data_IF_482952374972
#
_entry.id   IF_482952374972
#
_cell.length_a   1.000
_cell.length_b   1.000
_cell.length_c   1.000
_cell.angle_alpha   90.00
_cell.angle_beta   90.00
_cell.angle_gamma   90.00
#
_symmetry.space_group_name_H-M   'P 1'
#
loop_
_entity.id
_entity.type
_entity.pdbx_description
1 polymer ?
#
# COMPACT_ATOMS: atom_id res chain seq x y z
N UNK A 1 -57.66 -25.14 -15.25
CA UNK A 1 -56.85 -24.72 -14.41
C UNK A 1 -56.05 -25.23 -14.17
N UNK A 2 -54.62 -24.66 -14.74
CA UNK A 2 -53.11 -25.20 -14.54
C UNK A 2 -52.55 -25.41 -12.98
N UNK A 3 -52.40 -26.04 -12.45
CA UNK A 3 -51.71 -25.77 -11.30
C UNK A 3 -50.20 -26.01 -11.35
N UNK A 4 -49.47 -25.01 -10.65
CA UNK A 4 -48.35 -24.31 -10.89
C UNK A 4 -47.90 -25.07 -9.73
N UNK A 5 -47.36 -25.67 -10.03
CA UNK A 5 -46.23 -26.90 -8.63
C UNK A 5 -44.79 -25.67 -8.61
N UNK A 6 -45.53 -25.47 -7.23
CA UNK A 6 -44.55 -24.41 -6.43
C UNK A 6 -43.24 -25.21 -6.29
N UNK A 7 -42.26 -25.70 -6.82
CA UNK A 7 -41.25 -26.43 -6.04
C UNK A 7 -40.56 -24.88 -4.73
N UNK A 8 -40.97 -25.44 -3.86
CA UNK A 8 -40.23 -24.80 -2.97
C UNK A 8 -38.73 -25.56 -2.42
N UNK A 9 -37.74 -24.20 -2.21
CA UNK A 9 -36.78 -25.00 -1.52
C UNK A 9 -36.77 -25.66 -0.44
N UNK A 10 -36.02 -27.03 -0.21
CA UNK A 10 -36.03 -27.84 1.10
C UNK A 10 -35.21 -26.95 1.82
N UNK A 11 -35.26 -27.01 3.09
CA UNK A 11 -34.58 -26.57 4.55
C UNK A 11 -33.22 -27.86 4.33
N UNK A 12 -32.85 -28.40 3.76
CA UNK A 12 -31.99 -29.31 3.82
C UNK A 12 -30.95 -28.61 3.42
N UNK A 13 -31.64 -28.06 1.86
CA UNK A 13 -30.82 -27.71 0.35
C UNK A 13 -30.17 -26.44 1.22
N UNK A 14 -31.08 -25.81 1.72
CA UNK A 14 -30.46 -24.48 2.63
C UNK A 14 -29.56 -25.03 3.71
N UNK A 15 -29.14 -26.18 4.17
CA UNK A 15 -28.22 -26.33 5.52
C UNK A 15 -27.09 -26.68 5.56
N UNK A 16 -27.45 -27.42 3.79
CA UNK A 16 -26.17 -28.13 3.29
C UNK A 16 -24.96 -26.68 3.11
N UNK A 17 -25.72 -25.46 2.19
CA UNK A 17 -25.29 -24.52 1.27
C UNK A 17 -24.34 -23.47 2.96
N UNK A 18 -25.05 -23.17 3.90
CA UNK A 18 -24.51 -22.47 5.37
C UNK A 18 -22.74 -23.52 6.08
N UNK A 19 -23.29 -24.50 5.44
CA UNK A 19 -22.47 -25.70 6.07
C UNK A 19 -20.93 -25.56 5.34
N UNK A 20 -21.23 -25.82 3.57
CA UNK A 20 -20.23 -25.85 2.67
C UNK A 20 -19.67 -24.05 2.68
N UNK A 21 -20.54 -23.37 3.47
CA UNK A 21 -19.96 -21.80 3.24
C UNK A 21 -18.96 -21.90 4.52
N UNK A 22 -19.45 -22.06 5.39
CA UNK A 22 -18.77 -22.02 6.91
C UNK A 22 -16.98 -22.92 6.72
N UNK A 23 -17.00 -24.09 6.04
CA UNK A 23 -15.96 -24.66 5.88
C UNK A 23 -15.28 -23.58 5.23
N UNK A 24 -15.46 -23.21 4.00
CA UNK A 24 -14.65 -22.33 2.73
C UNK A 24 -14.25 -21.34 3.25
N UNK A 25 -14.97 -20.55 4.52
CA UNK A 25 -15.00 -19.50 4.92
C UNK A 25 -13.39 -19.42 5.93
N UNK A 26 -13.76 -20.70 6.65
CA UNK A 26 -12.76 -21.18 7.84
C UNK A 26 -11.16 -21.45 7.26
N UNK A 27 -10.79 -21.88 5.89
CA UNK A 27 -9.51 -22.25 5.25
C UNK A 27 -9.27 -20.73 4.89
N UNK A 28 -10.02 -20.00 4.67
CA UNK A 28 -9.56 -18.69 3.84
C UNK A 28 -9.39 -17.40 4.33
N UNK A 29 -9.20 -17.60 5.72
CA UNK A 29 -8.82 -16.13 6.48
C UNK A 29 -7.28 -16.42 6.76
N UNK A 30 -6.59 -17.30 7.02
CA UNK A 30 -5.28 -17.30 7.40
C UNK A 30 -4.11 -16.58 5.94
N UNK A 31 -4.97 -16.46 4.61
CA UNK A 31 -3.78 -16.42 3.59
C UNK A 31 -3.93 -14.47 3.06
N UNK A 32 -4.75 -13.80 3.84
CA UNK A 32 -5.31 -12.74 3.04
C UNK A 32 -3.93 -11.59 3.89
N UNK A 33 -3.80 -12.03 5.20
CA UNK A 33 -2.89 -10.89 6.23
C UNK A 33 -1.32 -11.02 5.72
N UNK A 34 -0.48 -12.13 5.09
CA UNK A 34 0.54 -11.80 4.49
C UNK A 34 0.70 -11.36 3.40
N UNK A 35 -0.42 -11.87 2.17
CA UNK A 35 -0.75 -11.54 1.09
C UNK A 35 -0.46 -9.50 0.87
N UNK A 36 -1.32 -9.40 2.03
CA UNK A 36 -1.31 -7.91 1.68
C UNK A 36 -0.13 -6.89 2.14
N UNK A 37 0.54 -7.96 3.05
CA UNK A 37 1.78 -7.00 3.72
C UNK A 37 2.64 -6.50 2.13
N UNK A 38 3.08 -8.47 1.84
CA UNK A 38 3.57 -8.30 0.75
C UNK A 38 3.62 -7.39 -0.55
N UNK A 39 1.87 -7.40 -0.60
CA UNK A 39 1.48 -6.67 -1.87
C UNK A 39 2.00 -5.36 -1.42
N UNK A 40 1.92 -4.45 -0.01
CA UNK A 40 2.22 -3.31 0.04
C UNK A 40 4.02 -3.05 0.22
N UNK A 41 4.85 -3.65 0.85
CA UNK A 41 6.26 -3.93 0.50
C UNK A 41 6.28 -3.96 -0.81
N UNK A 42 5.16 -4.61 -2.01
CA UNK A 42 6.56 -4.75 -3.06
C UNK A 42 5.75 -3.33 -3.80
N UNK A 43 4.80 -2.73 -3.64
CA UNK A 43 4.36 -1.23 -4.03
C UNK A 43 4.91 0.02 -3.55
N UNK A 44 5.43 -0.57 -2.09
CA UNK A 44 6.95 0.42 -1.57
C UNK A 44 7.90 0.30 -2.50
N UNK A 45 8.82 -0.75 -2.86
CA UNK A 45 9.54 -0.96 -3.88
C UNK A 45 9.48 -0.51 -4.92
N UNK A 46 8.30 -0.63 -5.34
CA UNK A 46 8.09 -0.31 -7.28
C UNK A 46 8.14 1.30 -6.95
N UNK A 47 7.48 1.75 -6.19
CA UNK A 47 7.06 3.44 -6.02
C UNK A 47 8.47 3.89 -6.02
N UNK A 48 9.84 3.71 -4.82
CA UNK A 48 11.10 4.18 -4.75
C UNK A 48 12.05 3.87 -5.89
N UNK A 49 12.09 2.54 -6.66
CA UNK A 49 12.57 2.15 -7.99
C UNK A 49 11.92 3.18 -9.08
N UNK A 50 11.07 3.74 -9.56
CA UNK A 50 10.28 4.52 -10.01
C UNK A 50 10.47 6.02 -9.99
N UNK A 51 10.65 6.31 -8.57
CA UNK A 51 11.18 7.64 -7.86
C UNK A 51 12.38 7.82 -8.53
N UNK A 52 13.64 7.25 -7.86
CA UNK A 52 14.79 6.65 -8.62
C UNK A 52 15.21 6.66 -10.12
N UNK A 53 14.33 6.23 -10.83
CA UNK A 53 14.49 5.96 -12.13
C UNK A 53 14.42 7.41 -12.83
N UNK A 54 13.33 8.20 -12.20
CA UNK A 54 12.90 9.82 -13.04
C UNK A 54 13.78 10.50 -12.45
N UNK A 55 14.27 10.58 -11.13
CA UNK A 55 15.52 11.59 -10.96
C UNK A 55 16.55 11.36 -11.78
N UNK A 56 17.20 10.36 -11.78
CA UNK A 56 18.36 9.73 -12.95
C UNK A 56 17.98 10.33 -14.04
N UNK A 57 16.74 10.45 -14.65
CA UNK A 57 16.52 11.05 -15.80
C UNK A 57 16.55 12.10 -16.16
N UNK A 58 15.89 13.09 -15.06
CA UNK A 58 16.24 14.65 -15.00
C UNK A 58 17.64 15.04 -14.76
N UNK A 59 18.29 14.24 -13.91
CA UNK A 59 19.35 14.50 -13.83
C UNK A 59 20.55 14.71 -15.05
N UNK A 60 20.46 13.13 -15.58
CA UNK A 60 21.10 13.21 -17.18
C UNK A 60 20.39 13.94 -18.22
N UNK A 61 18.91 14.67 -18.08
CA UNK A 61 19.00 15.25 -18.91
C UNK A 61 18.98 17.08 -19.08
N UNK A 62 19.07 17.69 -17.83
CA UNK A 62 19.47 19.11 -17.68
C UNK A 62 21.02 19.41 -17.27
N UNK A 63 21.90 18.57 -16.77
CA UNK A 63 23.57 18.56 -16.66
C UNK A 63 23.38 19.27 -15.27
N UNK A 64 22.37 19.67 -14.63
CA UNK A 64 22.57 20.39 -13.33
C UNK A 64 21.98 19.39 -12.45
N UNK A 65 21.76 19.13 -11.21
CA UNK A 65 21.58 18.24 -10.06
C UNK A 65 20.64 19.48 -9.57
N UNK A 66 19.62 20.14 -10.00
CA UNK A 66 18.51 20.68 -9.31
C UNK A 66 17.79 19.46 -8.23
N UNK A 67 17.57 20.31 -7.19
CA UNK A 67 16.33 19.21 -6.37
C UNK A 67 15.13 19.23 -7.07
N UNK A 68 14.63 17.91 -6.92
CA UNK A 68 13.41 17.39 -7.42
C UNK A 68 13.00 16.62 -6.11
N UNK A 69 11.62 16.97 -6.00
CA UNK A 69 10.93 16.26 -5.72
C UNK A 69 9.72 15.52 -6.12
N UNK A 70 9.47 13.86 -5.76
CA UNK A 70 8.49 13.19 -5.95
C UNK A 70 7.53 12.62 -5.48
N UNK A 71 6.33 13.05 -5.41
CA UNK A 71 5.32 12.34 -4.59
C UNK A 71 4.66 11.04 -5.46
N UNK A 72 4.45 10.24 -4.67
CA UNK A 72 3.78 9.18 -4.88
C UNK A 72 2.30 9.22 -5.62
N UNK A 73 1.82 8.65 -6.55
CA UNK A 73 0.73 8.93 -7.17
C UNK A 73 -0.76 8.40 -6.11
N UNK A 74 -0.43 8.16 -5.16
CA UNK A 74 -1.81 8.32 -3.88
C UNK A 74 -1.44 9.34 -2.98
N UNK A 75 -0.53 10.12 -3.11
CA UNK A 75 -0.19 11.50 -2.83
C UNK A 75 0.22 11.14 -1.15
N UNK A 76 0.29 9.98 -0.68
CA UNK A 76 0.83 9.40 0.61
C UNK A 76 2.21 10.15 0.93
N UNK A 77 3.30 9.68 -0.11
CA UNK A 77 4.62 10.00 0.50
C UNK A 77 5.38 10.80 -0.64
N UNK A 78 6.09 11.60 -0.06
CA UNK A 78 6.98 12.78 -0.91
C UNK A 78 8.44 12.37 -0.96
N UNK A 79 9.44 11.96 -1.98
CA UNK A 79 10.43 12.51 -1.95
C UNK A 79 11.42 13.12 -2.40
N UNK A 80 12.64 13.58 -2.03
CA UNK A 80 13.56 15.08 -2.36
C UNK A 80 14.62 14.36 -3.22
N UNK A 81 15.29 14.38 -3.58
CA UNK A 81 16.56 13.94 -4.18
C UNK A 81 17.64 15.49 -4.49
N UNK A 82 18.64 15.53 -4.09
CA UNK A 82 19.53 16.22 -4.03
C UNK A 82 20.98 16.04 -4.55
N UNK A 83 21.18 16.22 -5.87
CA UNK A 83 22.28 15.19 -6.43
C UNK A 83 22.10 13.74 -7.11
N UNK A 84 21.02 13.68 -7.56
CA UNK A 84 20.54 12.29 -7.83
C UNK A 84 20.52 11.30 -6.58
N UNK A 85 20.69 11.97 -4.84
CA UNK A 85 20.56 11.30 -3.70
C UNK A 85 19.28 11.53 -3.01
N UNK A 86 19.09 10.41 -2.47
CA UNK A 86 17.42 10.90 -2.06
C UNK A 86 18.29 11.49 -0.76
N UNK A 87 17.41 12.47 -0.22
CA UNK A 87 17.89 13.68 0.54
C UNK A 87 16.58 14.22 1.76
N UNK A 88 15.62 13.59 1.16
CA UNK A 88 14.13 13.76 2.30
C UNK A 88 12.96 12.74 2.03
N UNK A 89 12.42 12.11 2.88
CA UNK A 89 11.25 11.48 2.83
C UNK A 89 10.14 12.22 3.82
N UNK A 90 8.68 12.48 3.50
CA UNK A 90 7.67 13.07 3.85
C UNK A 90 6.51 12.15 3.61
N UNK A 91 5.59 12.05 4.65
CA UNK A 91 4.09 11.24 4.84
C UNK A 91 3.38 12.21 5.17
N UNK A 92 2.41 12.18 4.30
CA UNK A 92 1.01 13.78 4.22
C UNK A 92 0.31 13.36 5.29
N UNK A 93 0.32 11.89 5.92
CA UNK A 93 -0.53 11.71 7.33
C UNK A 93 0.19 12.41 8.29
N UNK A 94 1.80 12.40 8.51
CA UNK A 94 2.36 12.90 9.23
C UNK A 94 2.36 11.78 10.76
N UNK A 95 2.36 10.52 10.35
CA UNK A 95 2.41 9.72 11.35
C UNK A 95 3.50 9.39 11.75
N UNK A 96 4.87 9.73 11.10
CA UNK A 96 5.98 9.00 11.31
C UNK A 96 6.80 10.27 10.62
N UNK A 97 7.41 10.64 11.41
CA UNK A 97 9.11 11.22 10.69
C UNK A 97 9.97 10.58 9.80
N UNK A 98 10.43 10.88 9.10
CA UNK A 98 11.58 10.13 8.24
C UNK A 98 12.79 11.00 8.15
N UNK A 99 14.13 10.33 8.30
CA UNK A 99 15.67 10.74 8.24
C UNK A 99 16.15 10.24 7.15
N UNK A 100 16.61 10.43 6.03
CA UNK A 100 17.06 10.30 5.25
C UNK A 100 18.89 10.39 5.60
N UNK A 101 19.59 9.19 5.29
CA UNK A 101 21.32 9.61 5.34
C UNK A 101 21.99 8.82 4.63
N UNK A 102 22.81 9.08 3.87
CA UNK A 102 23.07 7.71 2.70
C UNK A 102 21.94 7.06 2.13
N UNK A 103 21.31 8.08 1.47
CA UNK A 103 20.48 6.98 0.85
C UNK A 103 19.41 5.83 1.53
N UNK A 104 19.36 5.58 3.29
CA UNK A 104 19.21 4.97 3.63
C UNK A 104 18.01 5.70 4.22
N UNK A 105 16.24 5.59 4.52
CA UNK A 105 15.55 5.81 5.27
C UNK A 105 15.09 4.78 6.33
N UNK A 106 15.22 6.15 7.53
CA UNK A 106 14.48 5.85 8.66
C UNK A 106 13.16 6.34 8.94
N UNK A 107 12.23 5.76 9.05
CA UNK A 107 10.83 6.33 10.23
C UNK A 107 10.86 5.94 11.60
N UNK A 108 10.49 7.19 12.53
CA UNK A 108 10.63 6.78 13.68
C UNK A 108 8.68 7.78 13.68
N UNK A 109 7.95 6.98 15.14
CA UNK A 109 6.96 7.47 15.08
C UNK A 109 6.90 9.02 15.17
N UNK A 110 6.17 9.99 15.13
CA UNK A 110 5.69 11.31 15.67
C UNK A 110 5.87 10.99 17.35
N UNK A 111 6.89 12.10 17.80
CA UNK A 111 6.53 12.49 18.95
C UNK A 111 4.35 13.25 19.33
N UNK A 112 3.77 12.76 20.13
CA UNK A 112 2.80 13.48 20.48
C UNK A 112 3.24 15.06 20.66
N UNK A 113 2.27 15.67 19.87
CA UNK A 113 2.73 17.30 20.55
C UNK A 113 2.41 17.53 21.43
N UNK A 114 3.75 18.23 22.48
CA UNK A 114 4.29 18.29 23.93
C UNK A 114 2.55 19.83 23.86
N UNK A 115 2.14 18.94 24.57
CA UNK A 115 0.40 20.60 24.97
C UNK A 115 0.81 21.21 25.38
N UNK A 116 0.61 22.33 24.75
CA UNK A 116 0.69 23.94 25.36
C UNK A 116 -0.42 24.36 26.52
#
# INVERSE_FOLDING_TARGET
>A
MKKMNKKGFTIVELVIVIAVIAILAAVMIPTFGGIIEKANASKALQNAQNAYKNALIEVMADGVINETTYTTTDGAYTFTFTDGVLTGATEAAGAYTYTVANGTITAAAKAPAAGN
#
